data_IF_580569938213
#
_entry.id   IF_580569938213
#
_cell.length_a   1.000
_cell.length_b   1.000
_cell.length_c   1.000
_cell.angle_alpha   90.00
_cell.angle_beta   90.00
_cell.angle_gamma   90.00
#
_symmetry.space_group_name_H-M   'P 1'
#
loop_
_entity.id
_entity.type
_entity.pdbx_description
1 polymer ?
#
# COMPACT_ATOMS: atom_id res chain seq x y z
N UNK A 1 37.03 -48.22 15.00
CA UNK A 1 38.03 -47.10 15.28
C UNK A 1 37.53 -46.26 13.58
N UNK A 2 38.20 -47.04 12.77
CA UNK A 2 38.13 -46.75 11.48
C UNK A 2 36.62 -46.40 10.68
N UNK A 3 35.39 -47.27 11.69
CA UNK A 3 33.96 -47.26 11.28
C UNK A 3 33.37 -45.70 11.54
N UNK A 4 33.66 -45.67 12.49
CA UNK A 4 33.89 -44.14 13.29
C UNK A 4 33.97 -42.95 12.69
N UNK A 5 35.00 -42.83 11.93
CA UNK A 5 35.76 -42.19 11.55
C UNK A 5 35.13 -41.71 9.91
N UNK A 6 34.62 -42.74 8.93
CA UNK A 6 33.58 -42.44 8.07
C UNK A 6 32.16 -42.48 8.35
N UNK A 7 31.77 -42.89 9.17
CA UNK A 7 30.25 -42.40 9.59
C UNK A 7 30.72 -41.01 9.83
N UNK A 8 31.42 -40.63 11.11
CA UNK A 8 31.44 -38.42 10.63
C UNK A 8 32.11 -38.36 9.42
N UNK A 9 32.90 -38.54 8.56
CA UNK A 9 33.07 -37.99 7.38
C UNK A 9 31.50 -37.69 6.17
N UNK A 10 31.09 -39.18 6.28
CA UNK A 10 29.98 -39.27 5.70
C UNK A 10 28.43 -37.72 6.14
N UNK A 11 28.55 -38.09 7.13
CA UNK A 11 27.64 -37.23 7.79
C UNK A 11 28.08 -35.45 7.75
N UNK A 12 29.78 -35.25 8.06
CA UNK A 12 29.78 -33.75 7.42
C UNK A 12 29.97 -33.74 6.02
N UNK A 13 29.86 -34.79 5.23
CA UNK A 13 30.03 -34.82 3.41
C UNK A 13 28.17 -34.25 3.63
N UNK A 14 27.35 -34.69 4.46
CA UNK A 14 25.51 -34.77 3.89
C UNK A 14 25.52 -33.52 4.28
N UNK A 15 25.87 -32.87 5.66
CA UNK A 15 25.30 -31.49 5.82
C UNK A 15 26.27 -30.85 5.04
N UNK A 16 27.17 -30.83 4.45
CA UNK A 16 27.94 -29.52 3.59
C UNK A 16 27.04 -29.76 2.22
N UNK A 17 26.26 -30.69 1.88
CA UNK A 17 25.86 -31.16 0.65
C UNK A 17 24.64 -30.39 0.71
N UNK A 18 23.76 -30.41 1.83
CA UNK A 18 22.66 -29.37 2.13
C UNK A 18 22.57 -28.59 2.47
N UNK A 19 23.70 -27.90 2.71
CA UNK A 19 24.30 -26.63 3.40
C UNK A 19 24.10 -26.29 1.58
N UNK A 20 24.83 -26.19 0.89
CA UNK A 20 24.95 -26.06 -0.85
C UNK A 20 23.68 -25.87 -1.42
N UNK A 21 22.73 -27.17 -1.23
CA UNK A 21 21.51 -27.61 -1.80
C UNK A 21 20.10 -25.90 -1.72
N UNK A 22 20.39 -25.91 -0.57
CA UNK A 22 19.48 -25.00 0.56
C UNK A 22 20.04 -23.64 0.88
N UNK A 23 21.38 -23.16 -0.48
CA UNK A 23 21.80 -21.72 -0.26
C UNK A 23 20.51 -20.34 -0.70
N UNK A 24 19.88 -21.35 -1.95
CA UNK A 24 18.61 -19.80 -2.40
C UNK A 24 17.54 -19.90 -1.11
N UNK A 25 17.61 -20.65 -0.70
CA UNK A 25 16.61 -20.62 0.55
C UNK A 25 17.41 -20.22 1.70
N UNK A 26 18.66 -20.06 2.28
CA UNK A 26 19.00 -19.30 3.20
C UNK A 26 19.36 -17.93 2.71
N UNK A 27 19.69 -17.88 1.59
CA UNK A 27 19.45 -16.20 0.79
C UNK A 27 18.37 -15.77 0.97
N UNK A 28 17.04 -15.71 0.18
CA UNK A 28 15.90 -15.28 0.72
C UNK A 28 15.71 -15.03 1.82
N UNK A 29 15.86 -15.84 3.05
CA UNK A 29 15.39 -15.49 4.40
C UNK A 29 16.29 -14.51 5.31
N UNK A 30 17.99 -14.81 4.75
CA UNK A 30 18.30 -13.44 5.20
C UNK A 30 18.51 -12.28 5.00
N UNK A 31 17.84 -12.14 3.88
CA UNK A 31 17.41 -10.59 3.04
C UNK A 31 15.75 -10.48 3.55
N UNK A 32 15.16 -11.28 4.02
CA UNK A 32 13.66 -11.32 4.20
C UNK A 32 13.03 -10.79 3.05
N UNK A 33 13.22 -11.67 2.17
CA UNK A 33 12.19 -11.20 0.90
C UNK A 33 11.03 -11.72 1.46
N UNK A 34 9.88 -10.89 0.86
CA UNK A 34 8.95 -10.95 0.78
C UNK A 34 7.70 -12.73 0.40
N UNK A 35 8.62 -12.80 -0.63
CA UNK A 35 8.39 -14.45 -0.92
C UNK A 35 9.24 -15.55 -0.72
N UNK A 36 9.80 -15.50 0.84
CA UNK A 36 10.80 -16.36 1.10
C UNK A 36 10.24 -18.24 1.31
N UNK A 37 8.72 -17.94 1.96
CA UNK A 37 8.53 -19.33 1.44
C UNK A 37 8.20 -19.85 0.38
N UNK A 38 7.53 -19.59 -1.01
CA UNK A 38 7.63 -19.70 -2.29
C UNK A 38 8.90 -20.08 -2.52
N UNK A 39 9.83 -19.38 -2.72
CA UNK A 39 11.34 -19.83 -2.97
C UNK A 39 11.70 -20.70 -2.22
N UNK A 40 11.37 -21.44 -0.88
CA UNK A 40 11.73 -22.81 0.01
C UNK A 40 10.90 -23.47 -0.95
N UNK A 41 9.76 -23.78 -1.14
CA UNK A 41 9.18 -24.81 -1.90
C UNK A 41 9.74 -24.61 -3.49
N UNK A 42 9.79 -23.85 -4.08
CA UNK A 42 10.46 -23.67 -5.72
C UNK A 42 11.56 -24.70 -5.09
N UNK A 43 12.27 -24.14 -4.36
CA UNK A 43 14.19 -24.69 -4.20
C UNK A 43 13.83 -26.38 -3.49
N UNK A 44 12.62 -26.55 -2.78
CA UNK A 44 12.55 -28.08 -2.28
C UNK A 44 11.98 -28.98 -3.44
N UNK A 45 11.02 -28.05 -4.47
CA UNK A 45 10.48 -29.37 -5.57
C UNK A 45 11.66 -29.15 -6.69
N UNK A 46 12.36 -28.44 -6.93
CA UNK A 46 13.11 -28.35 -8.14
C UNK A 46 14.79 -27.80 -8.01
N UNK A 47 15.35 -28.00 -6.44
CA UNK A 47 16.31 -27.31 -6.12
C UNK A 47 17.64 -28.73 -6.30
N UNK A 48 17.27 -29.26 -6.51
CA UNK A 48 17.74 -30.86 -6.93
C UNK A 48 18.19 -31.07 -8.64
N UNK A 49 17.81 -29.88 -9.30
CA UNK A 49 18.18 -29.46 -11.16
C UNK A 49 18.93 -28.38 -10.81
N UNK A 50 20.24 -28.48 -11.51
CA UNK A 50 20.97 -26.97 -11.71
C UNK A 50 20.13 -26.07 -12.19
N UNK A 51 19.22 -25.92 -12.67
CA UNK A 51 18.27 -25.41 -13.60
C UNK A 51 17.35 -24.52 -12.46
N UNK A 52 16.52 -25.53 -12.00
CA UNK A 52 15.69 -25.15 -10.54
C UNK A 52 16.55 -24.52 -9.65
N UNK A 53 17.65 -25.01 -9.18
CA UNK A 53 18.37 -24.24 -8.38
C UNK A 53 19.10 -22.98 -8.41
N UNK A 54 19.50 -22.92 -9.55
CA UNK A 54 20.09 -21.22 -10.12
C UNK A 54 18.56 -20.23 -10.44
N UNK A 55 17.41 -20.89 -10.92
CA UNK A 55 16.47 -19.98 -10.65
C UNK A 55 15.81 -19.41 -9.73
N UNK A 56 16.15 -20.75 -8.30
CA UNK A 56 15.24 -20.25 -7.20
C UNK A 56 16.26 -19.22 -6.27
N UNK A 57 18.16 -19.10 -7.22
CA UNK A 57 18.73 -18.42 -6.45
C UNK A 57 18.81 -16.87 -6.93
N UNK A 58 18.18 -16.66 -8.21
CA UNK A 58 17.98 -15.29 -9.25
C UNK A 58 16.47 -15.07 -8.65
N UNK A 59 16.06 -15.65 -8.14
CA UNK A 59 14.72 -15.64 -7.72
C UNK A 59 14.63 -14.59 -5.76
N UNK A 60 15.73 -15.59 -5.36
CA UNK A 60 16.07 -14.96 -3.84
C UNK A 60 17.07 -13.80 -4.22
N UNK A 61 17.87 -13.55 -4.84
CA UNK A 61 18.09 -11.95 -5.55
C UNK A 61 17.47 -10.59 -6.04
N UNK A 62 16.36 -11.21 -6.59
CA UNK A 62 15.21 -10.07 -7.37
C UNK A 62 14.45 -9.15 -6.37
N UNK A 63 14.57 -8.25 -5.29
CA UNK A 63 14.00 -7.93 -4.34
C UNK A 63 13.12 -6.94 -5.50
N UNK A 64 11.65 -7.89 -5.84
CA UNK A 64 10.41 -6.84 -6.40
C UNK A 64 9.99 -6.37 -4.75
N UNK A 65 9.90 -5.63 -5.01
CA UNK A 65 8.97 -4.21 -3.81
C UNK A 65 7.71 -3.98 -4.48
N UNK A 66 7.19 -4.69 -3.71
CA UNK A 66 5.44 -4.58 -4.03
C UNK A 66 5.17 -4.36 -2.62
N UNK A 67 5.11 -2.97 -2.76
CA UNK A 67 4.21 -1.77 -1.44
C UNK A 67 3.08 -2.91 -1.38
N UNK A 68 3.04 -2.86 -0.13
CA UNK A 68 1.99 -3.59 1.07
C UNK A 68 0.62 -2.30 1.24
N UNK A 69 0.78 -1.07 0.55
CA UNK A 69 0.13 0.03 0.02
C UNK A 69 -0.50 -0.08 -1.28
N UNK A 70 -1.48 -1.24 -1.18
CA UNK A 70 -2.10 -1.26 -2.42
C UNK A 70 -3.28 0.27 -2.55
N UNK A 71 -3.27 1.12 -3.56
CA UNK A 71 -3.52 2.28 -3.61
C UNK A 71 -3.00 3.96 -3.28
N UNK A 72 -1.53 3.79 -3.13
CA UNK A 72 -0.26 5.05 -3.73
C UNK A 72 -0.71 5.14 -5.34
N UNK A 73 -1.57 5.50 -6.09
CA UNK A 73 -1.48 5.85 -7.43
C UNK A 73 -0.42 6.49 -7.88
N UNK A 74 1.03 6.61 -7.37
CA UNK A 74 2.01 6.47 -7.75
C UNK A 74 3.31 5.61 -7.99
N UNK A 75 3.30 4.51 -8.73
CA UNK A 75 3.64 3.59 -8.90
C UNK A 75 3.92 3.11 -10.29
N UNK A 76 2.33 3.34 -11.06
CA UNK A 76 2.45 2.85 -12.40
C UNK A 76 2.05 3.97 -13.04
N UNK A 77 3.15 4.68 -13.83
CA UNK A 77 2.93 5.86 -14.54
C UNK A 77 1.61 6.02 -15.48
N UNK A 78 0.67 5.27 -15.17
CA UNK A 78 -0.87 5.93 -16.21
C UNK A 78 -1.73 6.34 -14.98
N UNK A 79 -1.45 7.04 -13.81
CA UNK A 79 -2.17 7.55 -12.71
C UNK A 79 -1.42 8.63 -12.34
N UNK A 80 -1.20 10.07 -13.11
CA UNK A 80 -0.29 10.78 -13.08
C UNK A 80 -1.24 12.11 -12.42
N UNK A 81 -2.82 11.83 -12.52
CA UNK A 81 -3.61 12.83 -12.03
C UNK A 81 -4.68 12.66 -11.14
N UNK A 82 -4.70 11.23 -10.38
CA UNK A 82 -5.15 11.11 -9.02
C UNK A 82 -4.26 11.84 -8.10
N UNK A 83 -4.02 12.81 -8.08
CA UNK A 83 -3.13 13.66 -7.17
C UNK A 83 -2.57 14.69 -7.97
N UNK A 84 -2.97 15.00 -9.09
CA UNK A 84 -2.98 16.92 -9.42
C UNK A 84 -3.59 17.53 -8.97
N UNK A 85 -3.71 18.31 -8.13
CA UNK A 85 -4.85 19.17 -8.07
C UNK A 85 -5.22 20.41 -9.11
N UNK A 86 -6.03 19.56 -9.83
CA UNK A 86 -6.67 20.29 -10.77
C UNK A 86 -7.70 21.26 -9.85
N UNK A 87 -6.89 23.23 -10.74
CA UNK A 87 -7.49 24.41 -10.24
C UNK A 87 -9.36 24.18 -11.42
N UNK A 88 -10.13 23.30 -10.45
CA UNK A 88 -11.78 23.52 -11.01
C UNK A 88 -12.00 24.86 -11.09
N UNK A 89 -12.34 25.45 -11.69
CA UNK A 89 -12.93 26.60 -11.73
C UNK A 89 -14.79 26.93 -11.56
N UNK A 90 -15.00 26.41 -10.89
CA UNK A 90 -16.36 26.72 -10.88
C UNK A 90 -17.05 28.24 -11.47
N UNK A 91 -17.69 27.47 -12.73
CA UNK A 91 -18.21 29.19 -13.41
C UNK A 91 -19.43 29.03 -12.73
N UNK A 92 -19.73 30.06 -12.43
CA UNK A 92 -20.94 30.86 -11.73
C UNK A 92 -22.33 30.57 -11.90
N UNK A 93 -22.40 30.42 -13.27
CA UNK A 93 -24.00 29.99 -14.09
C UNK A 93 -24.55 28.91 -13.97
N UNK A 94 -23.43 27.88 -13.39
CA UNK A 94 -24.07 26.17 -12.93
C UNK A 94 -25.48 26.32 -12.09
N UNK A 95 -26.03 27.27 -11.67
CA UNK A 95 -27.63 27.01 -10.61
C UNK A 95 -28.57 27.32 -10.91
N UNK A 96 -28.57 27.40 -12.90
CA UNK A 96 -30.27 27.68 -13.45
C UNK A 96 -30.40 26.13 -13.55
N UNK A 97 -30.29 25.03 -13.69
CA UNK A 97 -31.59 23.56 -13.96
C UNK A 97 -31.11 22.73 -13.39
N UNK A 98 -30.69 22.35 -11.93
CA UNK A 98 -30.39 21.36 -11.62
C UNK A 98 -32.32 20.22 -11.34
N UNK A 99 -33.15 21.04 -11.31
CA UNK A 99 -34.42 20.11 -11.19
C UNK A 99 -34.85 19.21 -11.95
N UNK A 100 -34.25 18.85 -13.37
CA UNK A 100 -34.38 18.21 -14.54
C UNK A 100 -34.37 16.99 -15.12
N UNK A 101 -33.41 16.31 -14.55
CA UNK A 101 -32.17 15.16 -15.05
C UNK A 101 -32.49 13.93 -13.76
N UNK A 102 -32.96 14.10 -12.22
CA UNK A 102 -32.25 12.74 -11.23
C UNK A 102 -34.05 12.09 -11.32
N UNK A 103 -34.25 11.76 -12.30
CA UNK A 103 -35.45 10.85 -12.32
C UNK A 103 -34.61 9.39 -12.86
N UNK A 104 -33.72 8.59 -12.33
CA UNK A 104 -33.18 7.20 -12.15
C UNK A 104 -31.98 6.93 -11.97
N UNK A 105 -32.13 5.96 -10.69
CA UNK A 105 -31.12 4.78 -10.83
C UNK A 105 -30.97 4.82 -8.59
N UNK A 106 -31.64 3.58 -8.16
CA UNK A 106 -31.30 3.36 -7.19
C UNK A 106 -29.74 2.34 -6.63
N UNK A 107 -29.01 3.15 -6.03
CA UNK A 107 -27.82 1.99 -5.68
C UNK A 107 -27.31 2.33 -4.62
N UNK A 108 -27.39 1.71 -3.46
CA UNK A 108 -26.84 1.27 -2.16
C UNK A 108 -26.11 2.24 -1.56
N UNK A 109 -26.41 2.49 -0.34
CA UNK A 109 -26.00 3.72 0.80
C UNK A 109 -25.31 2.23 1.31
N UNK A 110 -23.77 2.43 1.75
CA UNK A 110 -23.59 1.29 3.12
C UNK A 110 -23.59 2.88 4.23
N UNK A 111 -24.36 2.30 5.66
CA UNK A 111 -24.51 3.51 6.42
C UNK A 111 -23.17 3.55 7.07
N UNK A 112 -21.88 4.63 6.97
CA UNK A 112 -20.88 5.38 7.31
C UNK A 112 -21.33 5.52 8.64
N UNK A 113 -20.73 4.37 9.52
CA UNK A 113 -20.50 4.78 11.29
C UNK A 113 -19.62 6.18 11.65
N UNK A 114 -20.47 7.04 12.04
CA UNK A 114 -20.36 8.48 12.69
C UNK A 114 -19.18 8.64 13.21
N UNK A 115 -18.34 8.00 14.00
CA UNK A 115 -16.88 7.81 14.85
C UNK A 115 -15.92 8.29 13.64
N UNK A 116 -15.96 7.99 12.37
CA UNK A 116 -14.77 8.38 11.57
C UNK A 116 -14.64 9.66 11.01
N UNK A 117 -15.78 10.63 11.08
CA UNK A 117 -15.96 12.10 10.56
C UNK A 117 -15.53 12.88 11.37
N UNK A 118 -15.25 12.49 12.42
CA UNK A 118 -14.63 12.98 13.57
C UNK A 118 -13.13 13.63 13.33
N UNK A 119 -12.45 12.42 13.18
CA UNK A 119 -11.14 12.84 12.67
C UNK A 119 -10.99 12.89 11.46
N UNK A 120 -11.41 12.77 10.96
CA UNK A 120 -11.62 13.73 9.25
C UNK A 120 -11.62 15.05 9.06
N UNK A 121 -12.62 15.45 9.95
CA UNK A 121 -12.76 16.81 9.94
C UNK A 121 -11.89 17.58 10.97
N UNK A 122 -11.30 17.41 11.78
CA UNK A 122 -10.24 17.76 12.61
C UNK A 122 -8.56 18.21 11.56
N UNK A 123 -8.60 16.91 11.05
CA UNK A 123 -7.64 16.76 9.67
C UNK A 123 -7.86 17.87 8.76
N UNK A 124 -9.00 17.85 7.97
CA UNK A 124 -9.41 18.97 7.65
C UNK A 124 -9.37 20.84 7.45
N UNK A 125 -9.78 20.80 9.01
CA UNK A 125 -9.42 22.13 9.47
C UNK A 125 -8.09 22.18 9.75
N UNK A 126 -7.25 21.34 9.99
CA UNK A 126 -5.50 21.46 9.79
C UNK A 126 -5.11 21.96 8.80
N UNK A 127 -5.85 20.98 7.40
CA UNK A 127 -5.45 21.33 6.33
C UNK A 127 -6.22 23.22 5.65
N UNK A 128 -7.45 23.25 6.27
CA UNK A 128 -7.24 24.77 5.53
C UNK A 128 -6.60 25.56 6.46
N UNK A 129 -5.98 25.41 7.80
CA UNK A 129 -5.36 26.15 8.21
C UNK A 129 -3.72 26.66 7.29
N UNK A 130 -2.78 25.77 7.05
CA UNK A 130 -2.12 25.15 6.39
C UNK A 130 -2.45 25.99 5.36
N UNK A 131 -3.45 25.83 4.19
CA UNK A 131 -3.20 26.78 3.04
C UNK A 131 -3.81 28.20 3.34
N UNK A 132 -4.77 28.71 4.61
CA UNK A 132 -4.22 30.02 4.80
C UNK A 132 -3.17 30.77 5.20
N UNK A 133 -2.37 30.23 6.18
CA UNK A 133 -0.90 30.60 6.29
C UNK A 133 0.45 30.64 5.15
N UNK A 134 -0.19 30.18 4.37
CA UNK A 134 0.63 29.58 3.19
C UNK A 134 0.31 30.95 2.00
N UNK A 135 -0.63 31.91 2.32
CA UNK A 135 -1.44 32.14 1.56
C UNK A 135 -2.05 32.03 -0.03
N UNK A 136 -2.26 30.87 0.48
CA UNK A 136 -2.66 30.54 -1.02
C UNK A 136 -4.60 30.79 -1.17
N UNK A 137 -5.48 30.77 0.01
CA UNK A 137 -6.66 31.51 0.32
C UNK A 137 -6.86 32.50 1.10
N UNK A 138 -7.53 33.12 0.84
CA UNK A 138 -8.30 34.23 1.25
C UNK A 138 -8.93 33.91 3.09
N UNK A 139 -9.08 35.55 3.04
CA UNK A 139 -9.56 35.13 5.03
C UNK A 139 -10.82 35.21 4.72
N UNK A 140 -11.40 35.33 4.12
CA UNK A 140 -12.86 35.28 3.45
C UNK A 140 -13.30 33.63 3.09
N UNK A 141 -12.67 33.53 2.34
CA UNK A 141 -12.67 32.06 1.89
C UNK A 141 -12.42 30.89 2.86
N UNK A 142 -11.28 31.31 4.05
CA UNK A 142 -11.14 30.47 4.87
C UNK A 142 -12.52 30.50 5.81
N UNK A 143 -12.94 31.86 5.98
CA UNK A 143 -14.28 32.02 6.98
C UNK A 143 -15.20 31.07 6.21
N UNK A 144 -15.64 31.45 5.39
CA UNK A 144 -16.84 30.49 4.72
C UNK A 144 -16.41 29.06 4.60
N UNK A 145 -15.43 28.46 4.04
CA UNK A 145 -15.10 27.22 4.45
C UNK A 145 -14.77 26.16 5.65
N UNK A 146 -14.64 26.81 6.82
CA UNK A 146 -14.46 26.66 8.48
C UNK A 146 -15.76 26.34 8.75
N UNK A 147 -16.83 27.47 8.41
CA UNK A 147 -18.37 27.56 8.94
C UNK A 147 -19.02 26.36 8.77
N UNK A 148 -19.31 26.11 7.75
CA UNK A 148 -20.32 24.29 7.32
C UNK A 148 -19.57 23.35 8.49
N UNK A 149 -18.44 23.08 8.49
CA UNK A 149 -17.65 21.96 9.51
C UNK A 149 -17.16 22.45 10.91
N UNK A 150 -17.88 23.57 10.99
CA UNK A 150 -18.21 24.17 12.78
C UNK A 150 -18.90 23.76 13.06
N UNK A 151 -20.18 24.28 12.02
CA UNK A 151 -22.12 23.79 12.47
C UNK A 151 -22.46 22.64 12.73
N UNK A 152 -21.71 21.70 11.83
CA UNK A 152 -21.65 20.28 12.10
C UNK A 152 -21.27 19.84 13.31
N UNK A 153 -20.35 20.14 13.93
CA UNK A 153 -20.45 19.64 15.67
C UNK A 153 -20.95 21.03 16.29
N UNK A 154 -21.39 21.65 16.28
CA UNK A 154 -21.99 22.56 17.22
C UNK A 154 -23.56 21.73 17.65
N UNK A 155 -23.91 21.20 16.54
CA UNK A 155 -25.43 20.66 16.40
C UNK A 155 -25.25 18.76 16.71
N UNK A 156 -24.31 18.42 16.65
CA UNK A 156 -24.11 17.38 17.59
C UNK A 156 -24.25 17.02 18.53
N UNK A 157 -23.49 17.83 19.52
CA UNK A 157 -23.49 18.12 21.14
C UNK A 157 -25.29 18.27 21.59
N UNK A 158 -26.06 18.36 20.74
CA UNK A 158 -27.74 18.17 21.55
C UNK A 158 -28.25 16.77 21.50
#
# INVERSE_FOLDING_TARGET
MQTALFALAFITGITVFLAVIFIPTIVAFRRQHPNRWLIFVVNLAFGGTVVGWVAALVWALHYAHISEDGSNGGESGINLFVNDPVNVRADPTMNGDQNKVLAASPTNNPIASSDHSDAESVQTLRRLKTLFESGAISVEEYTALKTPILNRYIHTTE
#
